data_IF_212722370852
#
_entry.id   IF_212722370852
#
_cell.length_a   1.000
_cell.length_b   1.000
_cell.length_c   1.000
_cell.angle_alpha   90.00
_cell.angle_beta   90.00
_cell.angle_gamma   90.00
#
_symmetry.space_group_name_H-M   'P 1'
#
loop_
_entity.id
_entity.type
_entity.pdbx_description
1 polymer ?
#
# COMPACT_ATOMS: atom_id res chain seq x y z
N UNK A 1 -31.56 -45.63 51.16
CA UNK A 1 -30.07 -45.68 50.66
C UNK A 1 -29.73 -45.29 49.47
N UNK A 2 -28.47 -44.54 49.07
CA UNK A 2 -27.13 -44.61 48.84
C UNK A 2 -27.41 -45.93 47.56
N UNK A 3 -26.79 -45.84 46.54
CA UNK A 3 -25.63 -45.11 46.12
C UNK A 3 -25.59 -45.10 44.41
N UNK A 4 -24.90 -43.98 43.14
CA UNK A 4 -23.73 -43.22 44.15
C UNK A 4 -23.85 -42.46 42.34
N UNK A 5 -23.24 -41.01 42.63
CA UNK A 5 -22.67 -40.09 41.50
C UNK A 5 -21.71 -40.93 41.41
N UNK A 6 -21.86 -40.38 39.58
CA UNK A 6 -20.46 -40.17 38.74
C UNK A 6 -20.85 -39.20 37.61
N UNK A 7 -19.98 -38.16 37.82
CA UNK A 7 -19.85 -36.91 37.43
C UNK A 7 -18.88 -36.92 35.86
N UNK A 8 -19.43 -37.09 34.76
CA UNK A 8 -18.43 -36.41 33.58
C UNK A 8 -18.57 -35.28 33.10
N UNK A 9 -17.65 -33.93 33.60
CA UNK A 9 -17.34 -32.85 33.50
C UNK A 9 -17.01 -32.64 31.65
N UNK A 10 -18.45 -32.01 31.05
CA UNK A 10 -18.26 -31.99 29.92
C UNK A 10 -17.80 -30.30 30.07
N UNK A 11 -16.72 -30.25 29.92
CA UNK A 11 -15.52 -28.72 29.60
C UNK A 11 -16.01 -28.18 28.10
N UNK A 12 -17.60 -27.14 28.15
CA UNK A 12 -17.90 -26.53 27.39
C UNK A 12 -16.49 -25.48 27.10
N UNK A 13 -16.01 -25.70 25.95
CA UNK A 13 -15.06 -24.46 25.75
C UNK A 13 -15.35 -23.41 25.07
N UNK A 14 -15.83 -22.28 26.16
CA UNK A 14 -16.59 -21.00 24.96
C UNK A 14 -15.77 -20.15 24.24
N UNK A 15 -15.48 -20.77 23.24
CA UNK A 15 -14.18 -20.15 22.36
C UNK A 15 -15.49 -18.40 22.03
N UNK A 16 -14.58 -17.35 23.28
CA UNK A 16 -14.73 -16.54 23.30
C UNK A 16 -14.61 -15.67 20.97
N UNK A 17 -15.36 -16.14 20.93
CA UNK A 17 -15.00 -15.65 19.33
C UNK A 17 -14.52 -14.16 19.38
N UNK A 18 -13.53 -13.16 19.41
CA UNK A 18 -13.27 -12.15 20.01
C UNK A 18 -13.48 -11.56 18.42
N UNK A 19 -14.84 -10.87 18.23
CA UNK A 19 -15.96 -10.12 16.95
C UNK A 19 -14.41 -9.05 17.40
N UNK A 20 -13.31 -9.13 16.52
CA UNK A 20 -12.73 -7.73 15.70
C UNK A 20 -13.81 -7.89 14.38
N UNK A 21 -14.27 -6.25 15.06
CA UNK A 21 -15.31 -5.68 14.38
C UNK A 21 -14.24 -4.60 13.49
N UNK A 22 -13.70 -5.19 12.35
CA UNK A 22 -12.88 -4.09 11.22
C UNK A 22 -13.92 -2.81 11.21
N UNK A 23 -12.93 -1.61 11.33
CA UNK A 23 -13.86 -0.39 10.98
C UNK A 23 -14.60 -0.38 9.81
N UNK A 24 -15.65 0.34 9.08
CA UNK A 24 -16.43 -0.33 8.00
C UNK A 24 -15.08 0.05 6.85
N UNK A 25 -15.47 -0.34 5.98
CA UNK A 25 -14.56 -0.23 4.66
C UNK A 25 -14.12 1.08 4.65
N UNK A 26 -13.15 1.86 4.96
CA UNK A 26 -13.38 3.32 5.18
C UNK A 26 -13.80 4.08 3.72
N UNK A 27 -14.92 4.69 2.80
CA UNK A 27 -14.99 5.07 2.18
C UNK A 27 -14.01 6.03 1.37
N UNK A 28 -14.22 5.74 0.12
CA UNK A 28 -13.28 6.69 -0.35
C UNK A 28 -13.68 8.64 -0.18
N UNK A 29 -12.66 9.83 -0.70
CA UNK A 29 -13.13 10.86 -0.09
C UNK A 29 -14.39 10.97 -0.70
N UNK A 30 -15.72 12.08 -0.19
CA UNK A 30 -16.85 12.43 -1.20
C UNK A 30 -16.16 13.71 -1.97
N UNK A 31 -16.78 13.63 -3.52
CA UNK A 31 -16.69 14.16 -4.50
C UNK A 31 -16.85 15.86 -3.85
N UNK A 32 -18.12 16.18 -3.10
CA UNK A 32 -17.76 17.17 -2.49
C UNK A 32 -17.02 17.58 -1.51
N UNK A 33 -16.05 17.21 -1.40
CA UNK A 33 -14.99 17.09 -0.11
C UNK A 33 -13.52 17.75 -1.46
N UNK A 34 -13.38 17.10 -2.51
CA UNK A 34 -12.46 17.17 -2.90
C UNK A 34 -12.68 17.92 -4.20
N UNK A 35 -13.63 18.58 -4.43
CA UNK A 35 -14.26 19.59 -5.07
C UNK A 35 -13.79 21.01 -4.27
N UNK A 36 -14.13 20.89 -2.82
CA UNK A 36 -13.81 21.94 -1.74
C UNK A 36 -12.63 22.53 -1.19
N UNK A 37 -11.35 21.59 -2.00
CA UNK A 37 -10.04 22.02 -1.73
C UNK A 37 -8.94 21.41 -2.98
N UNK A 38 -8.26 22.54 -2.91
CA UNK A 38 -7.56 22.00 -4.00
C UNK A 38 -5.79 22.33 -3.59
N UNK A 39 -5.41 23.30 -2.66
CA UNK A 39 -3.98 23.54 -1.98
C UNK A 39 -3.60 22.50 -1.16
N UNK A 40 -3.35 21.90 -1.20
CA UNK A 40 -2.79 21.03 0.44
C UNK A 40 -1.31 20.90 0.55
N UNK A 41 -0.78 21.42 1.80
CA UNK A 41 0.59 20.90 2.41
C UNK A 41 0.45 19.55 2.97
N UNK A 42 1.51 19.06 2.35
CA UNK A 42 1.75 17.92 2.89
C UNK A 42 2.86 17.57 3.82
N UNK A 43 2.92 17.11 4.80
CA UNK A 43 4.00 16.76 6.13
C UNK A 43 4.31 15.85 6.52
N UNK A 44 5.33 15.00 6.57
CA UNK A 44 5.60 13.83 6.98
C UNK A 44 5.75 14.09 8.33
N UNK A 45 4.92 13.62 9.51
CA UNK A 45 4.89 13.79 10.63
C UNK A 45 4.78 12.40 11.51
N UNK A 46 4.85 12.50 12.64
CA UNK A 46 4.72 11.12 13.47
C UNK A 46 2.85 11.32 13.74
N UNK A 47 2.44 10.28 13.74
CA UNK A 47 0.84 10.50 13.65
C UNK A 47 0.19 11.46 14.95
N UNK A 48 -1.12 12.11 14.15
CA UNK A 48 -1.84 12.40 14.99
C UNK A 48 -3.06 11.07 15.05
N UNK A 49 -2.18 10.45 15.01
CA UNK A 49 -2.85 8.78 15.30
C UNK A 49 -3.15 9.22 16.54
N UNK A 50 -3.42 9.71 17.61
CA UNK A 50 -3.29 9.66 18.89
C UNK A 50 -4.24 10.51 19.96
N UNK A 51 -5.59 10.20 18.92
CA UNK A 51 -7.07 10.50 19.67
C UNK A 51 -6.95 9.21 20.81
N UNK A 52 -6.21 9.03 21.95
CA UNK A 52 -5.78 7.65 22.51
C UNK A 52 -6.98 7.32 23.21
N UNK A 53 -6.92 5.90 22.43
CA UNK A 53 -7.62 4.42 23.07
C UNK A 53 -6.96 4.41 24.49
N UNK A 54 -6.99 4.73 25.48
CA UNK A 54 -6.40 4.98 26.43
C UNK A 54 -7.42 4.51 27.77
N UNK A 55 -7.24 3.46 27.98
CA UNK A 55 -8.01 2.70 29.19
C UNK A 55 -7.41 3.41 30.28
N UNK A 56 -7.62 4.54 31.12
CA UNK A 56 -7.22 4.91 32.32
C UNK A 56 -6.12 4.91 32.93
N UNK A 57 -5.16 6.10 32.28
CA UNK A 57 -4.21 6.66 33.63
C UNK A 57 -4.24 8.32 33.45
N UNK A 58 -4.66 8.66 34.76
CA UNK A 58 -4.74 9.84 34.41
C UNK A 58 -3.74 10.89 34.43
N UNK A 59 -3.03 12.05 34.28
CA UNK A 59 -2.15 12.94 34.52
C UNK A 59 -2.49 13.97 33.48
N UNK A 60 -2.50 15.17 33.92
CA UNK A 60 -2.77 16.83 33.23
C UNK A 60 -1.20 16.76 32.67
N UNK A 61 -0.79 17.38 31.76
CA UNK A 61 0.24 18.18 31.47
C UNK A 61 0.28 18.93 29.94
N UNK A 62 -0.08 20.13 30.00
CA UNK A 62 -0.23 21.42 29.03
C UNK A 62 0.80 20.87 27.41
N UNK A 63 -0.33 21.04 26.29
CA UNK A 63 -0.04 21.88 25.24
C UNK A 63 1.71 21.71 24.66
N UNK A 64 1.60 21.32 23.06
CA UNK A 64 2.50 21.32 22.63
C UNK A 64 3.21 21.45 22.15
N UNK A 65 3.07 23.23 22.29
CA UNK A 65 3.60 24.49 21.91
C UNK A 65 4.77 24.31 22.55
N UNK A 66 4.96 23.95 24.37
CA UNK A 66 6.14 23.85 25.12
C UNK A 66 7.43 23.02 24.80
N UNK A 67 7.75 22.34 23.86
CA UNK A 67 8.77 21.25 23.94
C UNK A 67 9.96 22.30 23.06
N UNK A 68 10.04 22.42 21.94
CA UNK A 68 10.48 23.28 20.85
C UNK A 68 11.64 23.81 21.28
N UNK A 69 11.65 24.81 22.23
CA UNK A 69 12.25 26.37 22.25
C UNK A 69 13.62 25.84 23.22
N UNK A 70 14.25 24.37 23.44
CA UNK A 70 15.36 24.38 24.09
C UNK A 70 16.53 23.42 23.20
N UNK A 71 16.40 22.89 22.14
CA UNK A 71 17.19 22.19 21.15
C UNK A 71 18.42 23.18 20.66
N UNK A 72 17.77 24.58 20.19
CA UNK A 72 18.57 25.33 19.68
C UNK A 72 19.78 26.27 19.87
N UNK A 73 21.17 25.19 20.61
CA UNK A 73 22.44 26.45 20.54
C UNK A 73 23.50 25.38 20.32
N UNK A 74 24.42 25.68 19.09
CA UNK A 74 25.47 25.83 18.65
C UNK A 74 25.55 25.25 17.14
N UNK A 75 26.74 26.57 16.39
CA UNK A 75 26.75 26.56 15.01
C UNK A 75 26.36 27.62 13.73
N UNK A 76 26.22 28.83 13.65
CA UNK A 76 26.66 29.46 12.52
C UNK A 76 28.14 29.17 12.24
N UNK A 77 28.58 28.66 10.45
CA UNK A 77 27.98 29.77 9.16
C UNK A 77 28.14 29.21 8.08
N UNK A 78 27.16 28.89 7.19
CA UNK A 78 27.93 28.49 5.76
C UNK A 78 26.42 28.56 4.87
N UNK A 79 25.68 29.49 3.88
CA UNK A 79 24.89 29.11 2.93
C UNK A 79 25.42 28.51 1.97
N UNK A 80 24.68 27.51 1.55
CA UNK A 80 24.00 26.97 0.31
C UNK A 80 23.18 25.82 0.85
N UNK A 81 21.78 26.50 1.37
CA UNK A 81 21.34 25.27 1.61
C UNK A 81 20.54 23.93 1.08
N UNK A 82 21.22 23.31 0.31
CA UNK A 82 21.19 22.04 0.67
C UNK A 82 21.04 20.76 1.75
N UNK A 83 20.31 21.17 2.42
CA UNK A 83 19.92 20.42 3.91
C UNK A 83 20.34 18.89 3.88
N UNK A 84 21.23 18.97 4.86
CA UNK A 84 21.66 17.63 5.57
C UNK A 84 20.91 16.92 6.39
N UNK A 85 21.02 15.66 7.34
CA UNK A 85 19.66 15.03 7.27
C UNK A 85 19.24 15.41 8.72
N UNK A 86 17.96 15.20 8.88
CA UNK A 86 16.32 15.08 10.14
C UNK A 86 16.75 13.76 10.53
N UNK A 87 17.02 13.55 11.89
CA UNK A 87 16.61 12.38 12.46
C UNK A 87 15.55 12.21 13.38
N UNK A 88 14.23 11.86 13.10
CA UNK A 88 13.38 11.55 13.39
C UNK A 88 12.96 9.95 13.50
N UNK A 89 11.92 9.43 14.17
CA UNK A 89 12.51 8.03 14.47
C UNK A 89 11.48 7.14 13.98
N UNK A 90 11.98 5.76 13.47
CA UNK A 90 11.59 4.30 13.64
C UNK A 90 10.64 3.97 13.63
N UNK A 91 9.71 3.37 12.81
CA UNK A 91 8.25 2.51 12.91
C UNK A 91 8.60 1.69 14.10
N UNK A 92 7.94 1.33 14.87
CA UNK A 92 8.02 0.25 15.98
C UNK A 92 7.64 -0.87 14.84
N UNK A 93 8.98 -2.03 15.54
CA UNK A 93 8.40 -3.60 15.13
C UNK A 93 7.70 -3.71 15.90
N UNK A 94 6.75 -4.30 16.04
CA UNK A 94 5.83 -5.24 17.03
C UNK A 94 5.90 -6.72 16.34
N UNK A 95 5.92 -7.19 17.51
CA UNK A 95 6.28 -8.97 17.39
C UNK A 95 4.35 -9.23 18.24
N UNK A 96 3.82 -10.45 17.26
CA UNK A 96 2.32 -10.41 17.81
C UNK A 96 2.65 -12.50 17.31
N UNK A 97 3.22 -13.00 18.40
CA UNK A 97 3.55 -14.48 18.33
C UNK A 97 4.10 -14.94 20.07
N UNK A 98 3.86 -15.79 19.82
CA UNK A 98 4.08 -16.59 21.57
C UNK A 98 5.19 -17.27 20.73
N UNK A 99 6.40 -17.18 22.08
CA UNK A 99 7.67 -17.90 22.32
C UNK A 99 6.73 -19.40 23.27
N UNK A 100 6.27 -20.27 22.29
CA UNK A 100 6.38 -21.62 22.17
C UNK A 100 7.32 -22.60 22.11
N UNK A 101 8.53 -22.88 23.26
CA UNK A 101 9.61 -23.30 23.09
C UNK A 101 9.19 -24.89 22.64
N UNK A 102 10.13 -25.37 21.90
CA UNK A 102 10.43 -26.45 21.57
C UNK A 102 11.03 -27.05 20.02
N UNK A 103 11.71 -26.69 19.21
CA UNK A 103 12.65 -26.89 18.45
C UNK A 103 13.98 -26.47 17.93
N UNK A 104 14.87 -26.38 18.89
CA UNK A 104 16.49 -25.69 18.94
C UNK A 104 17.39 -25.71 17.87
N UNK A 105 17.92 -24.31 17.30
CA UNK A 105 18.84 -24.46 16.15
C UNK A 105 18.79 -23.23 15.24
N UNK A 106 17.96 -23.53 14.38
CA UNK A 106 18.58 -23.33 12.92
C UNK A 106 17.55 -22.26 12.73
N UNK A 107 15.77 -22.71 13.40
CA UNK A 107 14.85 -21.76 12.78
C UNK A 107 14.82 -20.66 13.84
N UNK A 108 15.03 -20.65 15.13
CA UNK A 108 15.38 -19.63 16.23
C UNK A 108 16.10 -18.64 15.81
N UNK A 109 17.19 -19.07 15.23
CA UNK A 109 18.85 -18.18 14.74
C UNK A 109 18.10 -17.12 13.41
N UNK A 110 17.72 -18.24 12.96
CA UNK A 110 16.96 -17.20 11.36
C UNK A 110 15.74 -16.16 11.67
N UNK A 111 14.70 -16.51 13.14
CA UNK A 111 13.91 -16.03 13.22
C UNK A 111 14.73 -14.77 14.03
N UNK A 112 16.00 -14.58 14.42
CA UNK A 112 16.72 -13.69 15.32
C UNK A 112 17.26 -12.77 14.69
N UNK A 113 17.99 -13.99 13.58
CA UNK A 113 18.57 -12.74 12.49
C UNK A 113 17.41 -11.96 11.48
N UNK A 114 16.81 -12.36 11.31
CA UNK A 114 15.39 -11.16 10.92
C UNK A 114 15.09 -10.51 11.23
N UNK A 115 14.93 -10.35 12.63
CA UNK A 115 14.14 -9.42 13.58
C UNK A 115 15.27 -8.78 13.64
N UNK A 116 16.64 -9.14 13.76
CA UNK A 116 17.72 -8.18 14.22
C UNK A 116 18.33 -7.16 13.13
N UNK A 117 17.95 -8.02 11.67
CA UNK A 117 18.37 -7.09 10.57
C UNK A 117 16.78 -6.06 9.86
N UNK A 118 15.89 -6.34 10.13
CA UNK A 118 14.39 -5.95 10.16
C UNK A 118 14.62 -4.49 11.26
N UNK A 119 15.22 -4.74 12.70
CA UNK A 119 14.65 -3.74 13.35
C UNK A 119 16.58 -2.68 13.20
N UNK A 120 17.18 -3.11 12.64
CA UNK A 120 18.42 -2.06 12.47
C UNK A 120 18.42 -1.84 10.80
N UNK A 121 17.59 -2.10 9.62
CA UNK A 121 17.34 -1.30 8.63
C UNK A 121 16.28 -0.35 9.07
N UNK A 122 15.49 -0.57 9.43
CA UNK A 122 14.33 0.47 9.77
C UNK A 122 14.98 1.24 11.41
N UNK A 123 15.74 1.19 11.90
CA UNK A 123 16.34 2.04 12.98
C UNK A 123 17.48 3.45 12.06
N UNK A 124 17.48 2.91 11.24
CA UNK A 124 18.19 3.82 10.01
C UNK A 124 17.27 4.36 9.15
N UNK A 125 16.48 4.81 9.52
CA UNK A 125 15.14 5.20 9.28
C UNK A 125 15.30 6.53 7.62
N UNK A 126 16.24 7.83 8.08
CA UNK A 126 15.88 9.20 7.32
C UNK A 126 16.30 9.43 6.14
N UNK A 127 16.90 8.02 4.99
CA UNK A 127 17.10 7.92 4.04
C UNK A 127 16.57 6.34 3.11
N UNK A 128 15.82 5.80 4.01
CA UNK A 128 15.44 4.59 3.94
C UNK A 128 14.44 4.15 3.14
N UNK A 129 14.02 3.26 2.60
CA UNK A 129 12.55 2.99 1.80
C UNK A 129 11.41 2.88 2.84
N UNK A 130 11.11 2.93 4.13
CA UNK A 130 10.34 2.63 4.87
C UNK A 130 10.30 3.92 5.87
N UNK A 131 10.46 5.06 5.36
CA UNK A 131 10.23 6.34 6.04
C UNK A 131 8.78 7.62 5.71
N UNK A 132 8.24 7.94 6.60
CA UNK A 132 7.51 9.31 6.55
C UNK A 132 7.71 10.34 5.31
N UNK A 133 9.02 10.46 5.35
CA UNK A 133 9.63 11.27 4.02
C UNK A 133 9.68 10.59 2.88
N UNK A 134 9.38 9.46 2.45
CA UNK A 134 9.38 8.49 1.20
C UNK A 134 7.99 8.56 0.88
N UNK A 135 7.04 8.27 1.99
CA UNK A 135 5.93 8.19 1.83
C UNK A 135 4.96 9.34 1.35
N UNK A 136 5.38 10.17 1.72
CA UNK A 136 4.77 11.55 1.38
C UNK A 136 5.03 12.35 0.09
N UNK A 137 6.42 11.45 -0.21
CA UNK A 137 6.85 12.08 -1.37
C UNK A 137 6.18 11.12 -2.64
N UNK A 138 5.98 9.69 -2.52
CA UNK A 138 5.14 9.06 -2.68
C UNK A 138 3.46 9.27 -3.63
N UNK A 139 2.90 10.14 -1.95
CA UNK A 139 1.56 10.22 -1.97
C UNK A 139 1.71 11.91 -3.07
N UNK A 140 2.63 12.53 -2.80
CA UNK A 140 2.97 14.20 -3.68
C UNK A 140 3.08 13.80 -5.12
N UNK A 141 3.83 12.95 -5.32
CA UNK A 141 4.01 12.42 -6.70
C UNK A 141 2.26 11.76 -7.22
N UNK A 142 1.53 11.15 -6.37
CA UNK A 142 0.27 10.54 -6.97
C UNK A 142 -0.78 11.69 -7.21
N UNK A 143 -0.85 12.70 -5.96
CA UNK A 143 -1.73 14.23 -5.96
C UNK A 143 -1.50 15.08 -7.13
N UNK A 144 -0.10 14.67 -7.33
CA UNK A 144 0.79 15.90 -8.51
C UNK A 144 -0.38 15.70 -9.93
N UNK A 145 -0.76 14.49 -9.82
CA UNK A 145 -1.50 14.54 -11.33
C UNK A 145 -2.73 14.63 -11.17
N UNK A 146 -3.20 14.82 -10.14
CA UNK A 146 -4.89 15.17 -10.03
C UNK A 146 -5.05 16.56 -10.47
N UNK A 147 -6.54 16.34 -11.28
CA UNK A 147 -6.82 17.67 -12.10
C UNK A 147 -7.63 18.47 -10.70
N UNK A 148 -7.01 19.90 -10.63
CA UNK A 148 -7.44 20.70 -9.62
C UNK A 148 -6.99 20.84 -8.35
N UNK A 149 -6.04 19.71 -7.99
CA UNK A 149 -5.35 20.20 -6.68
C UNK A 149 -3.86 20.59 -7.06
N UNK A 150 -3.05 21.27 -5.83
CA UNK A 150 -2.02 22.17 -5.88
C UNK A 150 -1.19 21.42 -4.80
N UNK A 151 -0.68 19.90 -4.57
CA UNK A 151 -0.13 19.30 -3.73
C UNK A 151 1.46 20.17 -3.56
N UNK A 152 1.81 20.66 -2.49
CA UNK A 152 3.07 20.79 -1.76
C UNK A 152 4.02 20.11 -0.90
N UNK A 153 4.99 19.65 -1.03
CA UNK A 153 5.35 18.61 -0.33
C UNK A 153 6.41 19.55 0.90
N UNK A 154 6.49 19.72 2.03
CA UNK A 154 7.32 20.50 3.01
C UNK A 154 7.57 19.64 4.38
N UNK A 155 8.91 20.44 4.82
CA UNK A 155 9.31 19.98 5.87
C UNK A 155 8.31 20.44 7.02
N UNK A 156 8.54 19.71 8.09
CA UNK A 156 7.41 20.01 9.17
C UNK A 156 7.86 20.97 9.87
N UNK A 157 9.08 22.18 9.82
CA UNK A 157 9.49 23.64 10.09
C UNK A 157 9.17 24.46 9.10
N UNK A 158 8.75 24.11 7.77
CA UNK A 158 8.61 24.91 7.26
C UNK A 158 7.38 25.92 7.16
N UNK A 159 7.83 26.81 7.18
CA UNK A 159 6.08 28.14 7.50
C UNK A 159 5.09 27.75 6.29
N UNK A 160 3.93 27.81 6.88
CA UNK A 160 2.61 26.80 5.53
C UNK A 160 2.10 28.44 5.18
N UNK A 161 1.93 28.52 3.58
CA UNK A 161 1.04 29.68 3.25
C UNK A 161 -0.13 29.61 3.53
N UNK A 162 -0.84 31.14 3.84
CA UNK A 162 -1.82 31.59 4.69
C UNK A 162 -3.32 31.28 3.79
N UNK A 163 -2.92 31.06 2.65
CA UNK A 163 -3.97 30.20 1.01
C UNK A 163 -4.26 29.08 1.08
N UNK A 164 -3.46 27.95 2.20
CA UNK A 164 -3.30 26.66 1.96
C UNK A 164 -4.85 26.40 2.38
N UNK A 165 -5.77 25.53 1.96
CA UNK A 165 -7.29 24.86 2.11
C UNK A 165 -7.00 23.68 2.86
N UNK A 166 -6.10 22.90 3.46
CA UNK A 166 -5.36 21.62 3.69
C UNK A 166 -4.74 20.97 4.09
N UNK A 167 -3.97 20.85 5.63
CA UNK A 167 -2.82 20.34 5.68
C UNK A 167 -3.16 18.49 5.57
N UNK A 168 -2.20 18.09 4.98
CA UNK A 168 -2.46 15.94 4.53
C UNK A 168 -0.80 15.91 5.60
N UNK A 169 -1.27 15.25 6.95
CA UNK A 169 -0.58 14.87 7.36
C UNK A 169 -0.14 13.17 6.92
N UNK A 170 0.54 12.54 6.48
CA UNK A 170 1.06 11.42 6.37
C UNK A 170 2.16 10.80 7.23
N UNK A 171 2.14 9.54 7.55
CA UNK A 171 3.14 8.61 8.20
C UNK A 171 2.79 7.19 8.30
N UNK A 172 3.87 6.31 8.36
CA UNK A 172 3.88 5.30 8.73
C UNK A 172 3.67 4.86 10.27
N UNK A 173 2.66 3.72 10.38
CA UNK A 173 2.22 3.68 12.16
C UNK A 173 2.95 2.68 12.51
N UNK A 174 3.23 1.27 12.17
CA UNK A 174 4.01 0.02 12.55
C UNK A 174 4.15 -0.84 11.39
N UNK A 175 5.18 -1.63 11.40
CA UNK A 175 5.79 -2.63 10.96
C UNK A 175 5.71 -3.86 11.17
N UNK A 176 4.72 -4.75 11.43
CA UNK A 176 4.32 -6.00 12.22
C UNK A 176 5.25 -6.99 11.61
N UNK A 177 6.10 -7.89 12.02
CA UNK A 177 6.63 -9.09 11.71
C UNK A 177 6.14 -10.16 12.77
N UNK A 178 5.02 -11.37 12.18
CA UNK A 178 4.60 -12.43 12.70
C UNK A 178 5.06 -13.76 12.28
N UNK A 179 5.63 -14.50 12.84
CA UNK A 179 6.34 -15.69 12.54
C UNK A 179 5.62 -16.78 12.88
N UNK A 180 5.00 -17.61 12.04
CA UNK A 180 4.30 -19.12 12.62
C UNK A 180 4.92 -19.92 11.90
N UNK A 181 5.10 -21.48 12.70
CA UNK A 181 5.67 -22.07 12.37
C UNK A 181 7.16 -21.76 11.46
N UNK A 182 6.86 -22.22 10.14
CA UNK A 182 7.69 -22.21 9.26
C UNK A 182 7.94 -20.77 8.00
N UNK A 183 6.59 -19.82 8.35
CA UNK A 183 6.35 -18.60 7.82
C UNK A 183 6.53 -17.51 8.28
N UNK A 184 7.21 -16.34 7.73
CA UNK A 184 6.73 -14.94 8.24
C UNK A 184 5.59 -14.60 7.21
N UNK A 185 5.19 -13.84 8.30
CA UNK A 185 3.90 -12.31 7.36
C UNK A 185 4.63 -11.26 8.08
N UNK A 186 5.16 -10.59 7.42
CA UNK A 186 5.21 -8.70 7.27
C UNK A 186 4.06 -7.78 7.07
N UNK A 187 3.42 -6.99 7.65
CA UNK A 187 2.69 -6.16 7.70
C UNK A 187 3.25 -4.85 7.70
N UNK A 188 2.95 -3.68 6.71
CA UNK A 188 3.22 -2.40 6.86
C UNK A 188 2.27 -1.47 7.01
N UNK A 189 2.06 -0.70 8.02
CA UNK A 189 0.93 -0.03 7.88
C UNK A 189 1.30 1.72 7.89
N UNK A 190 0.10 2.87 7.36
CA UNK A 190 0.42 4.32 7.07
C UNK A 190 -0.97 4.94 7.27
N UNK A 191 -0.83 5.82 7.74
CA UNK A 191 -1.95 6.40 7.89
C UNK A 191 -2.19 8.12 6.84
N UNK A 192 -2.98 8.72 6.74
CA UNK A 192 -3.34 9.99 6.22
C UNK A 192 -4.15 10.91 6.57
N UNK A 193 -4.25 12.08 7.30
CA UNK A 193 -4.86 12.73 8.07
C UNK A 193 -4.73 14.40 7.10
N UNK A 194 -6.09 14.46 6.87
CA UNK A 194 -6.97 15.93 5.99
C UNK A 194 -7.09 16.58 6.80
N UNK A 195 -6.31 17.58 7.47
CA UNK A 195 -7.18 18.46 8.20
C UNK A 195 -7.57 20.14 7.82
N UNK A 196 -8.63 20.53 7.77
CA UNK A 196 -8.91 21.91 7.07
C UNK A 196 -7.96 22.92 8.07
N UNK A 197 -7.07 24.09 6.83
CA UNK A 197 -5.76 24.91 7.53
C UNK A 197 -6.79 25.71 8.56
N UNK A 198 -7.39 26.39 8.11
CA UNK A 198 -8.29 27.54 8.85
C UNK A 198 -8.94 27.09 10.30
N UNK A 199 -9.49 26.38 11.12
CA UNK A 199 -9.71 25.72 12.38
C UNK A 199 -8.83 24.44 13.08
N UNK A 200 -8.07 23.46 11.90
CA UNK A 200 -7.47 22.32 12.25
C UNK A 200 -9.32 21.15 12.44
N UNK A 201 -9.95 21.26 11.52
CA UNK A 201 -10.85 20.14 11.72
C UNK A 201 -10.12 19.04 11.03
N UNK A 202 -10.66 17.97 11.06
CA UNK A 202 -10.23 16.60 10.45
C UNK A 202 -11.46 16.68 9.13
N UNK A 203 -10.60 16.77 8.06
CA UNK A 203 -11.86 16.73 6.67
C UNK A 203 -11.96 15.06 6.29
N UNK A 204 -10.76 14.60 6.41
CA UNK A 204 -10.70 12.95 6.17
C UNK A 204 -9.34 12.40 6.67
N UNK A 205 -9.34 10.88 6.90
CA UNK A 205 -8.29 10.20 7.81
C UNK A 205 -8.93 8.58 6.49
N UNK A 206 -7.89 8.42 6.37
CA UNK A 206 -7.61 7.29 5.53
C UNK A 206 -5.95 6.08 6.23
N UNK A 207 -6.27 5.36 6.80
CA UNK A 207 -5.32 3.61 6.95
C UNK A 207 -5.62 2.97 6.01
N UNK A 208 -4.25 2.18 5.56
CA UNK A 208 -4.18 1.84 4.29
C UNK A 208 -2.82 0.58 5.30
N UNK A 209 -3.18 -0.57 5.17
CA UNK A 209 -2.06 -1.83 5.35
C UNK A 209 -2.06 -2.67 4.01
N UNK A 210 -0.28 -3.16 3.96
CA UNK A 210 -0.03 -3.59 3.24
C UNK A 210 0.62 -5.09 4.26
N UNK A 211 0.60 -5.77 3.37
CA UNK A 211 0.90 -7.63 3.75
C UNK A 211 1.29 -8.87 2.55
N UNK A 212 2.59 -8.93 2.68
CA UNK A 212 2.87 -10.26 2.31
C UNK A 212 3.85 -11.02 3.41
N UNK A 213 3.07 -12.05 2.69
CA UNK A 213 4.25 -13.80 3.30
C UNK A 213 4.50 -14.30 2.20
N UNK A 214 5.15 -15.79 3.55
CA UNK A 214 6.29 -16.55 2.71
C UNK A 214 6.91 -17.70 3.71
N UNK A 215 7.83 -18.83 3.50
CA UNK A 215 8.48 -19.34 4.39
C UNK A 215 9.66 -18.39 4.78
N UNK A 216 9.99 -18.44 6.23
CA UNK A 216 11.00 -18.34 6.99
C UNK A 216 12.62 -18.21 6.29
N UNK A 217 12.85 -19.48 5.20
CA UNK A 217 13.93 -19.52 5.03
C UNK A 217 13.72 -18.97 3.48
N UNK A 218 12.85 -18.57 3.09
CA UNK A 218 13.08 -17.80 1.97
C UNK A 218 12.85 -15.69 2.02
N UNK A 219 12.25 -15.80 3.15
CA UNK A 219 12.62 -14.39 3.45
C UNK A 219 14.58 -13.83 3.72
N UNK A 220 15.03 -15.63 4.40
CA UNK A 220 16.51 -15.23 4.77
C UNK A 220 17.57 -15.78 4.42
N UNK A 221 17.06 -15.63 2.47
CA UNK A 221 17.39 -16.11 1.71
C UNK A 221 18.23 -14.43 1.21
N UNK A 222 19.55 -14.89 0.81
CA UNK A 222 20.48 -14.00 0.04
C UNK A 222 20.91 -12.36 0.71
N UNK A 223 21.26 -12.36 1.65
CA UNK A 223 20.82 -11.43 2.19
C UNK A 223 19.74 -10.61 2.42
N UNK A 224 18.87 -11.56 2.95
CA UNK A 224 17.24 -10.58 3.31
C UNK A 224 16.76 -9.98 2.00
N UNK A 225 16.81 -10.10 0.62
CA UNK A 225 16.84 -9.42 -0.24
C UNK A 225 15.13 -9.46 -0.51
N UNK A 226 14.62 -10.21 0.06
CA UNK A 226 13.03 -10.40 -0.01
C UNK A 226 12.48 -9.26 0.94
N UNK A 227 13.48 -8.96 2.16
CA UNK A 227 12.65 -7.40 2.83
C UNK A 227 12.85 -6.34 2.23
N UNK A 228 14.08 -6.01 1.42
CA UNK A 228 14.63 -5.02 0.53
C UNK A 228 13.58 -4.84 -0.01
N UNK A 229 13.08 -5.87 -1.22
CA UNK A 229 11.71 -5.90 -1.97
C UNK A 229 10.32 -5.62 -1.47
N UNK A 230 10.08 -6.21 -0.42
CA UNK A 230 9.13 -5.80 0.52
C UNK A 230 9.00 -4.57 0.62
N UNK A 231 9.87 -3.85 1.56
CA UNK A 231 10.20 -2.37 1.74
C UNK A 231 9.30 -1.26 0.80
N UNK A 232 9.99 -1.42 -0.48
CA UNK A 232 9.85 -0.33 -1.45
C UNK A 232 8.51 -0.86 -2.08
N UNK A 233 7.93 -1.96 -2.61
CA UNK A 233 6.63 -2.21 -2.68
C UNK A 233 5.40 -2.00 -1.66
N UNK A 234 6.11 -2.39 -0.53
CA UNK A 234 5.30 -1.59 0.68
C UNK A 234 4.90 0.11 0.65
N UNK A 235 6.15 0.52 0.56
CA UNK A 235 5.75 1.89 0.67
C UNK A 235 4.71 2.45 -0.66
N UNK A 236 5.43 2.25 -2.21
CA UNK A 236 4.90 2.32 -3.15
C UNK A 236 3.44 2.21 -2.95
N UNK A 237 2.72 0.88 -2.30
CA UNK A 237 0.87 0.95 -2.69
C UNK A 237 0.91 1.48 -1.59
N UNK A 238 1.13 1.72 -0.33
CA UNK A 238 0.01 2.57 0.97
C UNK A 238 0.40 3.94 -0.07
N UNK A 239 1.29 4.70 -0.25
CA UNK A 239 1.26 6.07 -1.06
C UNK A 239 0.09 6.19 -2.10
N UNK A 240 0.05 4.98 -3.11
CA UNK A 240 -0.04 4.78 -4.20
C UNK A 240 -1.79 5.05 -3.57
N UNK A 241 -2.16 4.73 -2.95
CA UNK A 241 -3.80 4.00 -2.31
C UNK A 241 -4.32 5.13 -1.47
N UNK A 242 -3.17 5.65 -0.48
CA UNK A 242 -3.54 6.69 0.51
C UNK A 242 -4.25 8.34 -0.87
N UNK A 243 -3.04 8.19 -1.86
CA UNK A 243 -3.46 9.35 -3.41
C UNK A 243 -4.57 8.67 -4.14
N UNK A 244 -4.85 7.68 -3.77
CA UNK A 244 -5.81 7.54 -4.82
C UNK A 244 -7.12 7.60 -4.04
N UNK A 245 -7.24 7.19 -2.93
CA UNK A 245 -8.74 6.80 -2.16
C UNK A 245 -8.93 8.46 -2.03
N UNK A 246 -7.86 9.61 -1.51
CA UNK A 246 -8.45 10.93 -1.30
C UNK A 246 -8.95 11.42 -2.43
N UNK A 247 -8.61 11.46 -3.90
CA UNK A 247 -8.86 12.06 -4.90
C UNK A 247 -9.33 11.45 -6.10
N UNK A 248 -8.83 10.61 -6.52
CA UNK A 248 -8.44 9.70 -7.81
C UNK A 248 -9.50 8.52 -7.56
N UNK A 249 -10.01 7.44 -6.86
CA UNK A 249 -10.51 6.25 -6.55
C UNK A 249 -12.56 7.23 -6.68
N UNK A 250 -13.41 5.91 -7.42
CA UNK A 250 -14.34 6.29 -8.13
C UNK A 250 -14.65 4.89 -7.94
N UNK A 251 -15.86 4.01 -7.35
CA UNK A 251 -16.50 3.34 -7.27
C UNK A 251 -17.38 3.10 -8.04
N UNK A 252 -17.31 2.17 -9.19
CA UNK A 252 -18.07 1.46 -10.53
C UNK A 252 -17.78 0.47 -10.31
N UNK A 253 -19.15 -0.30 -10.32
CA UNK A 253 -19.32 -1.75 -10.82
C UNK A 253 -18.55 -2.47 -12.13
N UNK A 254 -17.60 -3.08 -12.50
CA UNK A 254 -17.27 -3.07 -13.64
C UNK A 254 -16.80 -4.62 -13.40
N UNK A 255 -16.56 -5.53 -14.43
CA UNK A 255 -15.88 -6.61 -14.79
C UNK A 255 -15.09 -6.56 -15.56
N UNK A 256 -13.17 -6.73 -15.23
CA UNK A 256 -12.22 -6.84 -16.51
C UNK A 256 -11.84 -8.40 -16.33
N UNK A 257 -11.49 -8.70 -17.58
CA UNK A 257 -10.43 -9.93 -17.45
C UNK A 257 -9.62 -10.04 -18.83
N UNK A 258 -8.04 -10.65 -18.61
CA UNK A 258 -7.27 -10.75 -19.92
C UNK A 258 -7.99 -11.56 -21.05
N UNK A 259 -7.85 -11.09 -22.25
CA UNK A 259 -8.08 -11.48 -23.58
C UNK A 259 -6.83 -11.82 -24.40
N UNK A 260 -6.87 -12.90 -25.66
CA UNK A 260 -6.19 -13.44 -26.64
C UNK A 260 -6.23 -12.07 -27.66
N UNK A 261 -4.77 -12.09 -28.04
CA UNK A 261 -4.58 -11.54 -29.04
C UNK A 261 -4.33 -11.89 -30.13
N UNK A 262 -3.83 -11.23 -31.17
CA UNK A 262 -2.77 -11.76 -32.35
C UNK A 262 -1.69 -12.37 -31.79
N UNK A 263 -1.18 -11.73 -30.97
CA UNK A 263 0.31 -12.12 -30.56
C UNK A 263 0.67 -12.71 -29.35
N UNK A 264 -0.46 -12.39 -28.39
CA UNK A 264 -0.71 -13.19 -27.07
C UNK A 264 -2.09 -13.96 -26.97
N UNK A 265 -1.42 -15.76 -26.62
CA UNK A 265 -1.88 -17.08 -26.23
C UNK A 265 -2.77 -16.49 -25.21
N UNK A 266 -3.71 -16.98 -24.96
CA UNK A 266 -4.14 -16.89 -23.04
C UNK A 266 -3.89 -18.83 -23.22
N UNK A 267 -3.58 -19.18 -21.67
CA UNK A 267 -3.59 -20.82 -21.91
C UNK A 267 -5.01 -21.47 -21.50
N UNK A 268 -5.22 -22.65 -21.99
CA UNK A 268 -6.16 -23.18 -21.65
C UNK A 268 -6.98 -23.60 -20.88
N UNK A 269 -5.79 -24.00 -19.64
CA UNK A 269 -6.47 -24.06 -18.34
C UNK A 269 -6.44 -22.79 -17.20
N UNK A 270 -5.80 -21.99 -17.30
CA UNK A 270 -5.67 -20.55 -17.06
C UNK A 270 -6.09 -19.33 -17.78
N UNK A 271 -7.03 -18.33 -17.87
CA UNK A 271 -7.54 -17.68 -18.33
C UNK A 271 -6.67 -16.45 -18.42
N UNK A 272 -6.25 -16.44 -16.83
CA UNK A 272 -4.92 -15.23 -16.41
C UNK A 272 -3.99 -14.95 -16.52
N UNK A 273 -3.27 -16.22 -17.68
CA UNK A 273 -2.01 -16.59 -17.80
C UNK A 273 -2.03 -16.87 -19.46
N UNK A 274 -1.37 -15.11 -20.25
CA UNK A 274 -1.06 -15.43 -21.26
C UNK A 274 0.70 -15.38 -21.97
N UNK A 275 0.77 -16.39 -23.17
CA UNK A 275 2.11 -16.47 -23.31
C UNK A 275 2.60 -15.77 -24.78
N UNK A 276 3.66 -15.08 -25.22
CA UNK A 276 3.45 -14.53 -26.44
C UNK A 276 4.84 -14.78 -26.66
N UNK A 277 5.34 -14.70 -28.14
CA UNK A 277 6.75 -14.96 -28.79
C UNK A 277 6.76 -13.71 -29.57
N UNK A 278 5.92 -12.88 -29.59
CA UNK A 278 6.42 -11.34 -29.71
C UNK A 278 7.25 -10.68 -28.55
N UNK A 279 8.19 -9.55 -29.30
CA UNK A 279 8.55 -8.64 -28.05
C UNK A 279 7.48 -7.47 -27.69
N UNK A 280 7.04 -6.55 -28.51
CA UNK A 280 6.16 -5.93 -28.20
C UNK A 280 4.52 -7.01 -28.68
N UNK A 281 3.98 -7.00 -27.43
CA UNK A 281 2.65 -8.37 -27.27
C UNK A 281 1.96 -6.92 -27.52
N UNK A 282 0.45 -7.25 -27.50
CA UNK A 282 -0.36 -6.91 -27.56
C UNK A 282 -1.05 -7.31 -26.82
N UNK A 283 -1.79 -6.57 -25.51
CA UNK A 283 -1.90 -6.54 -24.63
C UNK A 283 -3.98 -6.31 -24.88
N UNK A 284 -5.18 -7.16 -24.38
CA UNK A 284 -6.13 -7.27 -24.92
C UNK A 284 -7.16 -7.65 -23.63
N UNK A 285 -7.97 -7.04 -23.18
CA UNK A 285 -9.16 -6.88 -22.32
C UNK A 285 -10.70 -6.96 -22.66
N UNK A 286 -11.37 -7.63 -21.72
CA UNK A 286 -12.42 -7.16 -21.74
C UNK A 286 -13.17 -6.35 -21.08
N UNK A 287 -14.03 -5.80 -21.18
CA UNK A 287 -14.74 -4.65 -19.91
C UNK A 287 -16.36 -4.61 -20.44
N UNK A 288 -16.76 -5.02 -18.68
CA UNK A 288 -18.24 -4.79 -18.59
C UNK A 288 -18.40 -4.18 -17.59
N UNK A 289 -19.25 -3.16 -17.80
CA UNK A 289 -19.66 -2.01 -16.28
C UNK A 289 -21.26 -2.60 -15.68
N UNK A 290 -20.92 -2.46 -14.50
CA UNK A 290 -22.22 -3.29 -13.83
C UNK A 290 -23.08 -2.00 -13.30
N UNK A 291 -24.60 -2.72 -13.13
CA UNK A 291 -25.24 -1.75 -12.93
C UNK A 291 -25.39 -0.35 -12.39
N UNK A 292 -24.19 -0.40 -11.26
CA UNK A 292 -23.89 1.16 -10.78
C UNK A 292 -22.75 1.70 -11.21
N UNK A 293 -23.30 2.09 -12.49
CA UNK A 293 -22.47 3.19 -13.30
C UNK A 293 -22.53 4.56 -13.63
N UNK A 294 -23.14 5.40 -11.94
CA UNK A 294 -23.55 6.90 -12.30
C UNK A 294 -22.14 7.78 -11.97
N UNK A 295 -20.82 7.17 -11.94
CA UNK A 295 -19.73 8.06 -12.38
C UNK A 295 -18.84 7.75 -13.16
N UNK A 296 -19.61 6.76 -13.79
CA UNK A 296 -19.26 5.86 -15.59
C UNK A 296 -20.05 6.59 -16.56
N UNK A 297 -21.18 7.17 -16.24
CA UNK A 297 -22.34 7.37 -17.07
C UNK A 297 -21.90 8.79 -17.97
N UNK A 298 -21.84 8.61 -19.10
CA UNK A 298 -21.69 10.07 -19.95
C UNK A 298 -19.73 10.00 -20.49
N UNK A 299 -19.42 9.37 -19.46
CA UNK A 299 -17.80 9.64 -18.99
C UNK A 299 -17.20 8.97 -20.57
N UNK A 300 -15.85 9.71 -21.17
CA UNK A 300 -15.11 8.84 -21.78
C UNK A 300 -14.28 7.89 -21.05
N UNK A 301 -13.87 6.91 -21.35
CA UNK A 301 -13.37 5.84 -20.98
C UNK A 301 -11.88 5.36 -21.68
N UNK A 302 -10.74 6.22 -21.15
CA UNK A 302 -9.42 5.52 -21.20
C UNK A 302 -9.23 4.60 -20.32
N UNK A 303 -7.70 4.34 -20.58
CA UNK A 303 -7.45 3.08 -19.74
C UNK A 303 -5.92 3.53 -19.26
N UNK A 304 -5.17 2.92 -18.08
CA UNK A 304 -3.73 3.23 -17.93
C UNK A 304 -3.88 1.75 -17.74
N UNK A 305 -2.81 1.48 -18.10
CA UNK A 305 -2.18 0.14 -18.32
C UNK A 305 -0.65 0.03 -17.45
N UNK A 306 0.05 -1.03 -16.74
CA UNK A 306 0.79 -0.58 -15.90
C UNK A 306 1.21 -2.79 -16.16
N UNK A 307 2.54 -2.65 -16.65
CA UNK A 307 3.40 -4.09 -16.49
C UNK A 307 4.37 -3.91 -15.43
N UNK A 308 4.42 -5.30 -14.50
CA UNK A 308 5.67 -5.67 -13.46
C UNK A 308 6.33 -6.59 -14.05
N UNK A 309 7.58 -6.93 -13.68
CA UNK A 309 8.86 -7.81 -13.48
C UNK A 309 8.51 -8.42 -12.01
N UNK A 310 9.26 -9.25 -11.69
CA UNK A 310 8.84 -9.51 -10.14
C UNK A 310 9.11 -8.58 -8.56
N UNK A 311 9.90 -7.47 -9.32
CA UNK A 311 10.24 -6.57 -8.26
C UNK A 311 9.80 -5.25 -7.97
N UNK A 312 9.68 -4.31 -9.34
CA UNK A 312 8.94 -3.41 -9.63
C UNK A 312 8.11 -3.13 -10.74
N UNK A 313 7.27 -1.95 -11.45
CA UNK A 313 6.44 -1.65 -12.59
C UNK A 313 7.93 -1.48 -13.58
N UNK A 314 7.72 -2.29 -14.55
CA UNK A 314 8.78 -2.04 -15.61
C UNK A 314 8.43 -1.27 -16.80
N UNK A 315 7.27 -0.94 -17.17
CA UNK A 315 6.14 -0.35 -18.10
C UNK A 315 4.98 0.10 -17.88
N UNK A 316 4.69 1.57 -17.79
CA UNK A 316 3.76 2.26 -17.99
C UNK A 316 2.84 2.68 -19.23
N UNK A 317 1.63 2.86 -19.53
CA UNK A 317 1.06 3.49 -20.38
C UNK A 317 -0.52 4.04 -19.95
N UNK A 318 -0.84 5.74 -19.83
CA UNK A 318 -1.33 6.21 -19.52
C UNK A 318 -2.39 6.52 -21.03
N UNK A 319 -4.02 6.64 -20.95
CA UNK A 319 -4.76 7.30 -21.54
C UNK A 319 -4.76 6.63 -23.21
N UNK A 320 -4.84 5.12 -22.58
CA UNK A 320 -4.73 4.44 -23.95
C UNK A 320 -6.09 4.10 -24.09
N UNK A 321 -6.82 4.75 -25.94
CA UNK A 321 -7.70 4.48 -26.46
C UNK A 321 -8.21 2.67 -26.35
N UNK A 322 -9.69 2.29 -26.33
CA UNK A 322 -10.10 1.22 -26.78
C UNK A 322 -9.15 0.27 -25.93
N UNK A 323 -9.82 -0.86 -26.06
CA UNK A 323 -9.42 -2.09 -25.31
C UNK A 323 -8.50 -3.01 -25.43
N UNK A 324 -7.69 -2.84 -26.47
CA UNK A 324 -6.84 -3.51 -27.01
C UNK A 324 -5.37 -2.31 -26.46
N UNK A 325 -3.99 -2.80 -26.40
CA UNK A 325 -2.99 -2.06 -26.81
C UNK A 325 -1.62 -3.03 -26.92
N UNK A 326 -0.90 -2.41 -27.79
CA UNK A 326 0.41 -2.82 -28.12
C UNK A 326 1.31 -1.87 -27.22
N UNK A 327 2.13 -3.03 -26.74
CA UNK A 327 3.45 -2.35 -25.75
C UNK A 327 4.47 -2.01 -26.52
N UNK A 328 4.89 -0.53 -27.04
CA UNK A 328 5.39 0.27 -27.65
C UNK A 328 7.13 -0.10 -27.32
N UNK A 329 7.64 -0.48 -26.39
CA UNK A 329 8.98 -1.06 -25.95
C UNK A 329 8.98 -2.61 -25.97
N UNK A 330 10.18 -2.96 -26.88
CA UNK A 330 10.61 -4.44 -26.15
C UNK A 330 10.17 -4.95 -25.16
N UNK A 331 9.64 -6.45 -24.69
CA UNK A 331 9.60 -6.97 -23.75
C UNK A 331 11.50 -7.64 -23.43
N UNK A 332 11.32 -8.04 -22.86
CA UNK A 332 12.93 -8.99 -22.17
C UNK A 332 12.15 -10.45 -22.86
N UNK A 333 13.32 -11.37 -23.48
CA UNK A 333 12.69 -12.88 -23.41
C UNK A 333 13.04 -13.44 -21.80
N UNK A 334 12.31 -14.92 -22.27
CA UNK A 334 12.80 -15.75 -21.22
C UNK A 334 11.77 -15.07 -19.56
N UNK A 335 11.13 -13.88 -19.58
CA UNK A 335 10.52 -13.55 -18.60
C UNK A 335 9.47 -13.58 -18.41
N UNK A 336 8.60 -13.35 -16.98
CA UNK A 336 7.18 -13.54 -16.74
C UNK A 336 7.30 -12.36 -16.23
N UNK A 337 6.08 -11.63 -16.82
CA UNK A 337 5.83 -10.61 -16.08
C UNK A 337 4.04 -10.36 -15.34
N UNK A 338 3.85 -9.59 -14.69
CA UNK A 338 2.36 -9.48 -14.54
C UNK A 338 1.64 -8.04 -14.68
N UNK A 339 0.70 -8.31 -15.46
CA UNK A 339 -0.05 -6.77 -15.67
C UNK A 339 -1.45 -6.62 -15.48
N UNK A 340 -2.02 -5.63 -15.63
CA UNK A 340 -2.79 -4.95 -15.46
C UNK A 340 -3.34 -3.62 -16.17
N UNK A 341 -4.82 -3.36 -16.07
CA UNK A 341 -5.40 -2.23 -16.78
C UNK A 341 -6.66 -1.87 -15.54
N UNK A 342 -6.39 -0.32 -15.41
CA UNK A 342 -7.70 0.27 -15.21
C UNK A 342 -8.46 0.83 -16.09
N UNK A 343 -10.30 1.33 -15.80
CA UNK A 343 -10.86 2.62 -16.61
C UNK A 343 -10.43 3.73 -15.92
N UNK A 344 -10.42 4.60 -16.75
CA UNK A 344 -9.94 5.86 -16.07
C UNK A 344 -11.41 6.77 -16.92
N UNK A 345 -12.19 7.50 -16.03
CA UNK A 345 -13.20 8.01 -16.59
C UNK A 345 -12.70 9.55 -16.52
N UNK A 346 -13.12 10.06 -18.15
CA UNK A 346 -13.37 11.43 -18.01
C UNK A 346 -14.58 12.19 -18.09
N UNK A 347 -15.19 12.82 -17.29
CA UNK A 347 -16.53 13.45 -17.24
C UNK A 347 -15.75 15.34 -16.64
N UNK A 348 -16.49 15.93 -17.81
CA UNK A 348 -15.97 17.33 -16.81
C UNK A 348 -15.52 18.01 -16.82
N UNK A 349 -14.30 17.59 -17.46
CA UNK A 349 -12.72 17.74 -17.52
C UNK A 349 -12.29 17.11 -16.17
N UNK A 350 -12.48 16.44 -15.31
CA UNK A 350 -11.88 15.80 -14.35
C UNK A 350 -11.44 14.21 -14.91
N UNK A 351 -10.43 13.57 -14.46
CA UNK A 351 -10.10 12.57 -14.37
C UNK A 351 -10.52 11.94 -13.33
N UNK A 352 -11.05 10.47 -13.16
CA UNK A 352 -10.93 9.44 -12.25
C UNK A 352 -10.74 8.11 -12.70
N UNK A 353 -10.37 7.73 -11.80
CA UNK A 353 -9.58 6.37 -11.60
C UNK A 353 -10.63 4.65 -11.27
N UNK A 354 -11.04 4.05 -11.78
CA UNK A 354 -11.52 2.99 -11.33
C UNK A 354 -10.55 1.88 -10.71
N UNK A 355 -11.20 0.74 -10.79
CA UNK A 355 -9.97 -0.32 -10.04
C UNK A 355 -9.21 -0.78 -11.23
N UNK A 356 -7.82 -1.51 -10.62
CA UNK A 356 -7.18 -2.23 -11.85
C UNK A 356 -7.66 -4.09 -11.45
N UNK A 357 -7.83 -4.49 -12.98
CA UNK A 357 -8.14 -5.91 -13.49
C UNK A 357 -6.78 -6.47 -12.82
N UNK A 358 -8.36 -7.57 -11.72
CA UNK A 358 -7.70 -8.65 -10.75
C UNK A 358 -8.57 -9.88 -10.72
N UNK A 359 -8.13 -10.90 -11.08
CA UNK A 359 -8.38 -11.99 -10.48
C UNK A 359 -9.36 -12.42 -9.33
N UNK A 360 -11.12 -12.06 -9.85
CA UNK A 360 -11.48 -11.98 -8.47
C UNK A 360 -11.81 -13.67 -7.77
N UNK A 361 -11.89 -13.85 -6.16
CA UNK A 361 -12.15 -14.91 -6.00
C UNK A 361 -10.87 -15.70 -5.33
N UNK A 362 -10.17 -14.87 -5.34
CA UNK A 362 -8.75 -15.52 -4.37
C UNK A 362 -9.24 -15.75 -2.73
N UNK A 363 -9.67 -14.48 -1.90
CA UNK A 363 -10.39 -14.20 -0.63
C UNK A 363 -11.04 -13.00 -0.76
N UNK A 364 -11.65 -12.56 0.64
CA UNK A 364 -12.78 -11.82 0.68
C UNK A 364 -11.99 -10.42 1.06
N UNK A 365 -10.85 -9.77 0.30
CA UNK A 365 -9.52 -8.50 0.44
C UNK A 365 -9.55 -8.18 -0.31
N UNK A 366 -10.38 -7.54 -1.82
CA UNK A 366 -10.22 -7.40 -3.12
C UNK A 366 -8.97 -6.75 -3.34
N UNK A 367 -8.51 -5.99 -2.59
CA UNK A 367 -7.32 -4.61 -2.97
C UNK A 367 -5.91 -4.53 -3.35
N UNK A 368 -5.53 -6.10 -3.09
CA UNK A 368 -4.25 -6.67 -3.41
C UNK A 368 -3.00 -5.79 -2.17
N UNK A 369 -3.61 -6.28 -1.23
CA UNK A 369 -2.91 -5.76 -0.36
C UNK A 369 -2.64 -6.81 0.66
N UNK A 370 -3.12 -7.93 0.47
CA UNK A 370 -2.45 -9.19 1.19
C UNK A 370 -2.29 -10.26 0.41
N UNK A 371 -0.86 -10.58 0.64
CA UNK A 371 0.39 -11.62 -0.25
C UNK A 371 -0.29 -12.91 0.20
N UNK A 372 0.41 -14.33 0.00
CA UNK A 372 0.44 -15.83 -0.02
C UNK A 372 1.88 -16.09 -0.27
N UNK A 373 2.76 -15.40 -1.16
CA UNK A 373 3.99 -15.84 -1.32
C UNK A 373 5.38 -15.01 -1.98
N UNK A 374 5.37 -13.87 -1.46
CA UNK A 374 6.25 -12.80 -1.65
C UNK A 374 7.29 -13.78 -2.93
N UNK A 375 8.05 -14.68 -3.03
CA UNK A 375 8.67 -15.08 -3.45
C UNK A 375 8.35 -15.83 -4.98
N UNK A 376 7.13 -15.56 -5.23
CA UNK A 376 6.44 -15.98 -6.36
C UNK A 376 6.46 -14.54 -7.04
N UNK A 377 5.64 -13.43 -6.17
CA UNK A 377 5.34 -12.53 -6.41
C UNK A 377 4.92 -11.26 -5.13
N UNK A 378 5.17 -9.73 -5.37
CA UNK A 378 4.19 -9.08 -4.14
C UNK A 378 2.92 -9.20 -4.55
N UNK A 379 2.65 -8.79 -3.03
CA UNK A 379 0.88 -8.85 -2.81
C UNK A 379 -0.08 -8.20 -3.89
N UNK A 380 0.49 -7.11 -4.33
CA UNK A 380 -0.39 -6.17 -4.76
C UNK A 380 -0.38 -6.67 -6.50
N UNK A 381 0.46 -7.75 -7.52
CA UNK A 381 0.40 -8.32 -8.54
C UNK A 381 0.53 -9.50 -8.43
N UNK A 382 -0.29 -10.31 -7.15
CA UNK A 382 0.12 -12.03 -7.10
C UNK A 382 -1.52 -11.91 -8.29
N UNK A 383 -2.36 -10.97 -8.25
CA UNK A 383 -3.68 -11.58 -9.03
C UNK A 383 -3.53 -10.81 -10.39
N UNK A 384 -3.09 -10.27 -10.44
CA UNK A 384 -2.60 -9.76 -11.82
C UNK A 384 -2.61 -10.78 -12.93
N UNK A 385 -2.76 -10.54 -14.33
CA UNK A 385 -2.67 -11.12 -15.27
C UNK A 385 -1.45 -11.37 -15.37
N UNK A 386 -0.87 -13.06 -16.22
CA UNK A 386 0.54 -13.58 -16.23
C UNK A 386 0.87 -13.80 -17.13
N UNK A 387 2.13 -12.75 -17.99
CA UNK A 387 2.82 -12.99 -19.32
C UNK A 387 4.07 -14.07 -19.37
N UNK A 388 4.09 -14.81 -20.05
CA UNK A 388 5.21 -15.31 -20.60
C UNK A 388 6.01 -15.07 -21.80
N UNK A 389 7.17 -14.46 -21.82
CA UNK A 389 7.44 -14.30 -23.45
C UNK A 389 8.83 -15.03 -23.29
N UNK A 390 8.55 -15.78 -24.59
CA UNK A 390 8.87 -17.18 -25.18
C UNK A 390 10.76 -17.20 -25.12
N UNK A 391 11.54 -17.32 -24.64
CA UNK A 391 12.74 -16.98 -25.20
C UNK A 391 13.34 -17.03 -26.07
N UNK A 392 12.84 -17.72 -27.45
CA UNK A 392 12.62 -17.93 -28.73
C UNK A 392 11.74 -16.44 -29.66
N UNK A 393 11.51 -15.78 -28.47
CA UNK A 393 10.55 -14.61 -29.43
C UNK A 393 11.38 -13.45 -30.23
N UNK A 394 10.53 -13.10 -30.56
CA UNK A 394 11.24 -11.91 -32.01
C UNK A 394 10.50 -10.44 -32.01
#
# INVERSE_FOLDING_TARGET
MHTSRRTNGVFAAAMLATVVTMPASAQSMSEELRESIGRIVILPVDGESSEAVTGTYGRETLGLAGGIAKGADMGTVGIEPGGIPIGLPIPFLREIGAIAGGIFGASDRMRQELRDRMAEDLAQAIDQPLSNNALANDVYWGLRNVAGVDPKLFAPTTPIPADTDAILFVNLDEVVLNVQEDEAIVTTMGTAVLKRFSDGTTLYRREVSYEDRDKLKNWAKNDFVLWGEYREFARYYIGRELAAELYERVQVDHALAPLASDNVKRDREDAWLGKTRALSPTLAWESTLGENRAAADGAQILWDVEIYDARRPVYQAKQVAGTQFKVDVPLEKCTTYRWSVRPTYHRDGKKKNGEWMRRLGATDQNNGNIGRAISAAHAYIQDFATLVVDCKAK
#
